data_IF_709746189550
#
_entry.id   IF_709746189550
#
_cell.length_a   1.000
_cell.length_b   1.000
_cell.length_c   1.000
_cell.angle_alpha   90.00
_cell.angle_beta   90.00
_cell.angle_gamma   90.00
#
_symmetry.space_group_name_H-M   'P 1'
#
loop_
_entity.id
_entity.type
_entity.pdbx_description
1 polymer ?
#
# COMPACT_ATOMS: atom_id res chain seq x y z
N UNK A 1 0.34 -15.50 -17.05
CA UNK A 1 1.01 -14.53 -16.34
C UNK A 1 0.24 -13.55 -16.12
N UNK A 2 -1.41 -13.30 -16.38
CA UNK A 2 -1.70 -11.81 -16.21
C UNK A 2 -2.81 -12.05 -14.72
N UNK A 3 -2.51 -13.54 -13.59
CA UNK A 3 -3.24 -13.02 -12.47
C UNK A 3 -2.06 -13.47 -11.25
N UNK A 4 -0.89 -13.58 -11.77
CA UNK A 4 -0.11 -14.15 -10.47
C UNK A 4 0.30 -13.18 -10.01
N UNK A 5 0.72 -11.85 -10.07
CA UNK A 5 1.51 -10.52 -9.62
C UNK A 5 0.26 -10.50 -7.88
N UNK A 6 -0.36 -10.49 -8.09
CA UNK A 6 -1.53 -9.54 -6.55
C UNK A 6 -2.41 -10.22 -5.87
N UNK A 7 -3.18 -10.97 -6.67
CA UNK A 7 -4.15 -11.25 -5.57
C UNK A 7 -4.14 -12.77 -5.43
N UNK A 8 -3.21 -13.62 -6.34
CA UNK A 8 -2.55 -14.88 -5.77
C UNK A 8 -1.89 -15.31 -4.65
N UNK A 9 -0.78 -14.11 -4.77
CA UNK A 9 0.26 -14.20 -4.42
C UNK A 9 -0.05 -13.91 -2.85
N UNK A 10 -1.13 -12.94 -2.05
CA UNK A 10 -1.97 -13.00 -0.71
C UNK A 10 -2.53 -13.71 -0.58
N UNK A 11 -3.51 -14.84 -1.43
CA UNK A 11 -4.40 -15.70 -1.04
C UNK A 11 -3.55 -16.71 -0.33
N UNK A 12 -2.38 -17.37 -1.31
CA UNK A 12 -1.19 -18.35 -0.94
C UNK A 12 -0.61 -17.97 0.02
N UNK A 13 -0.34 -17.01 0.23
CA UNK A 13 0.76 -16.61 1.55
C UNK A 13 -0.51 -16.52 3.17
N UNK A 14 -1.74 -16.38 2.70
CA UNK A 14 -2.43 -16.75 4.12
C UNK A 14 -2.53 -18.14 4.41
N UNK A 15 -2.72 -18.89 3.39
CA UNK A 15 -2.80 -20.54 3.66
C UNK A 15 -1.09 -20.94 4.29
N UNK A 16 -0.30 -20.08 3.22
CA UNK A 16 1.12 -20.09 4.16
C UNK A 16 1.50 -20.35 5.18
N UNK A 17 0.72 -18.76 5.79
CA UNK A 17 1.43 -18.21 6.95
C UNK A 17 0.59 -19.33 8.16
N UNK A 18 -0.91 -19.92 7.40
CA UNK A 18 -1.42 -20.92 8.65
C UNK A 18 -1.04 -22.07 8.58
N UNK A 19 -0.49 -22.80 7.51
CA UNK A 19 0.27 -23.73 7.44
C UNK A 19 1.87 -23.68 8.21
N UNK A 20 2.32 -22.62 8.86
CA UNK A 20 3.48 -22.63 9.60
C UNK A 20 2.79 -22.08 11.01
N UNK A 21 1.62 -22.09 11.31
CA UNK A 21 0.99 -21.58 13.01
C UNK A 21 1.49 -19.86 12.68
N UNK A 22 1.68 -19.07 11.66
CA UNK A 22 1.77 -17.83 11.77
C UNK A 22 0.74 -16.56 11.67
N UNK A 23 -0.47 -17.68 11.43
CA UNK A 23 -1.65 -16.79 10.87
C UNK A 23 -2.61 -16.30 12.15
N UNK A 24 -2.55 -15.04 12.35
CA UNK A 24 -3.48 -14.42 13.59
C UNK A 24 -4.23 -13.49 12.51
N UNK A 25 -5.40 -13.36 13.22
CA UNK A 25 -6.59 -12.27 12.62
C UNK A 25 -6.02 -10.18 13.50
N UNK A 26 -5.29 -10.43 14.67
CA UNK A 26 -4.77 -9.41 14.63
C UNK A 26 -3.53 -8.69 13.88
N UNK A 27 -2.76 -9.95 12.89
CA UNK A 27 -1.34 -9.40 12.43
C UNK A 27 -1.67 -9.99 10.67
N UNK A 28 -2.21 -10.71 10.37
CA UNK A 28 -2.62 -11.15 8.77
C UNK A 28 -3.62 -10.88 8.20
N UNK A 29 -4.55 -10.16 8.67
CA UNK A 29 -5.80 -9.69 7.81
C UNK A 29 -4.68 -8.40 6.49
N UNK A 30 -5.21 -8.64 5.77
CA UNK A 30 -4.52 -7.64 4.21
C UNK A 30 -5.09 -6.21 4.39
N UNK A 31 -5.01 -5.84 5.38
CA UNK A 31 -5.70 -4.18 5.88
C UNK A 31 -4.74 -3.36 5.89
N UNK A 32 -3.25 -3.93 6.16
CA UNK A 32 -2.45 -2.65 5.92
C UNK A 32 -2.52 -1.95 4.59
N UNK A 33 -1.86 -0.99 4.27
CA UNK A 33 -1.77 0.21 2.62
C UNK A 33 -1.01 -0.77 2.35
N UNK A 34 0.16 -1.62 2.25
CA UNK A 34 0.33 -2.17 0.70
C UNK A 34 -0.21 -3.68 0.51
N UNK A 35 -1.07 -4.11 1.89
CA UNK A 35 -1.88 -5.32 1.44
C UNK A 35 -3.21 -4.75 0.63
N UNK A 36 -3.92 -3.90 0.81
CA UNK A 36 -5.32 -3.12 0.11
C UNK A 36 -4.65 -2.94 -1.32
N UNK A 37 -2.97 -2.06 -1.30
CA UNK A 37 -2.59 -2.02 -2.70
C UNK A 37 -2.43 -2.93 -3.43
N UNK A 38 -1.18 -4.05 -2.76
CA UNK A 38 -1.62 -5.48 -3.26
C UNK A 38 -2.74 -6.05 -4.44
N UNK A 39 -3.29 -5.88 -3.72
CA UNK A 39 -4.89 -6.78 -3.66
C UNK A 39 -5.30 -5.69 -5.20
N UNK A 40 -5.23 -4.59 -4.95
CA UNK A 40 -6.32 -3.51 -6.07
C UNK A 40 -4.91 -3.38 -7.11
N UNK A 41 -3.80 -4.04 -7.03
CA UNK A 41 -2.83 -3.75 -8.22
C UNK A 41 -3.21 -5.15 -9.21
N UNK A 42 -3.40 -6.37 -8.28
CA UNK A 42 -3.90 -7.46 -9.05
C UNK A 42 -5.16 -6.68 -9.99
N UNK A 43 -5.93 -6.58 -9.09
CA UNK A 43 -7.55 -6.34 -9.53
C UNK A 43 -6.82 -5.58 -11.36
N UNK A 44 -6.47 -4.37 -10.92
CA UNK A 44 -6.27 -3.40 -12.11
C UNK A 44 -5.63 -4.07 -13.11
N UNK A 45 -4.67 -5.16 -13.34
CA UNK A 45 -4.22 -5.79 -14.22
C UNK A 45 -5.19 -6.55 -14.92
N UNK A 46 -6.39 -6.95 -14.32
CA UNK A 46 -7.54 -7.45 -15.06
C UNK A 46 -9.01 -6.61 -15.09
N UNK A 47 -8.90 -5.64 -14.32
CA UNK A 47 -10.02 -4.80 -14.88
C UNK A 47 -9.68 -2.93 -14.10
N UNK A 48 -8.94 -2.34 -14.90
CA UNK A 48 -8.32 -1.25 -14.86
C UNK A 48 -9.36 -0.29 -14.60
N UNK A 49 -9.39 0.74 -13.56
CA UNK A 49 -10.37 1.58 -13.02
C UNK A 49 -9.59 2.76 -12.85
N UNK A 50 -10.09 4.14 -12.91
CA UNK A 50 -9.48 5.38 -12.75
C UNK A 50 -9.21 5.92 -11.37
N UNK A 51 -10.05 5.20 -10.23
CA UNK A 51 -9.93 5.28 -8.78
C UNK A 51 -8.91 4.46 -8.48
N UNK A 52 -8.90 3.39 -8.87
CA UNK A 52 -7.62 2.35 -8.71
C UNK A 52 -6.96 2.93 -9.10
N UNK A 53 -6.57 3.33 -10.05
CA UNK A 53 -5.52 3.84 -10.55
C UNK A 53 -4.10 4.88 -10.14
N UNK A 54 -5.77 5.71 -9.77
CA UNK A 54 -5.10 7.65 -8.67
C UNK A 54 -4.49 7.35 -7.41
N UNK A 55 -5.47 6.27 -6.44
CA UNK A 55 -4.86 5.43 -5.46
C UNK A 55 -3.44 4.49 -5.84
N UNK A 56 -3.00 3.74 -6.48
CA UNK A 56 -1.69 3.14 -6.90
C UNK A 56 -1.08 4.18 -7.24
N UNK A 57 -1.15 4.72 -8.07
CA UNK A 57 -0.75 6.23 -8.23
C UNK A 57 0.44 7.23 -6.99
N UNK A 58 -1.12 7.48 -6.37
CA UNK A 58 -0.65 8.60 -4.98
C UNK A 58 -0.04 7.89 -3.95
N UNK A 59 -0.58 7.36 -3.23
CA UNK A 59 -0.56 6.17 -2.30
C UNK A 59 -0.05 5.09 -2.55
N UNK A 60 -0.69 4.63 -2.74
CA UNK A 60 0.13 2.94 -2.88
C UNK A 60 1.73 2.98 -3.07
N UNK A 61 2.42 3.30 -4.37
CA UNK A 61 3.56 3.78 -5.10
C UNK A 61 4.17 4.56 -3.76
N UNK A 62 4.33 5.29 -3.40
CA UNK A 62 5.21 6.14 -2.39
C UNK A 62 5.17 5.14 -1.12
N UNK A 63 4.24 4.62 -1.03
CA UNK A 63 4.12 3.44 0.82
C UNK A 63 4.92 2.41 0.12
N UNK A 64 4.49 1.68 -1.04
CA UNK A 64 5.78 0.45 -1.50
C UNK A 64 6.96 1.22 -1.63
N UNK A 65 7.31 2.28 -2.50
CA UNK A 65 8.82 2.70 -2.26
C UNK A 65 9.24 2.68 -0.90
N UNK A 66 9.00 3.25 -0.13
CA UNK A 66 9.11 3.28 1.50
C UNK A 66 9.31 2.00 2.09
N UNK A 67 8.45 0.84 1.83
CA UNK A 67 8.41 -0.38 2.35
C UNK A 67 9.85 -1.34 1.79
N UNK A 68 10.13 -0.61 0.48
CA UNK A 68 11.42 -1.14 0.13
C UNK A 68 12.79 -0.60 0.39
N UNK A 69 12.55 0.84 0.84
CA UNK A 69 13.87 1.15 1.17
C UNK A 69 13.76 0.91 2.85
N UNK A 70 12.67 0.60 3.76
CA UNK A 70 12.84 0.02 5.24
C UNK A 70 12.07 -1.09 5.23
N UNK A 71 12.65 -1.90 4.92
CA UNK A 71 11.92 -3.70 4.85
C UNK A 71 11.58 -3.69 6.24
N UNK A 72 10.71 -4.31 6.85
CA UNK A 72 9.86 -4.84 7.68
C UNK A 72 9.76 -6.18 7.77
N UNK A 73 10.28 -7.44 7.56
CA UNK A 73 10.20 -8.46 7.69
C UNK A 73 10.20 -9.22 9.31
N UNK A 74 8.50 -9.05 9.55
CA UNK A 74 7.90 -9.46 10.33
C UNK A 74 8.17 -11.05 10.35
N UNK A 75 8.50 -12.10 9.81
CA UNK A 75 8.22 -13.50 9.61
C UNK A 75 10.07 -14.46 8.91
N UNK A 76 10.70 -13.09 9.94
CA UNK A 76 11.77 -13.49 9.85
C UNK A 76 12.66 -13.82 8.71
N UNK A 77 13.74 -14.92 7.92
CA UNK A 77 14.21 -15.20 6.56
C UNK A 77 13.43 -16.59 6.04
N UNK A 78 12.36 -16.06 5.97
CA UNK A 78 11.73 -17.11 5.24
C UNK A 78 12.07 -16.77 4.19
N UNK A 79 12.79 -17.70 3.20
CA UNK A 79 13.19 -17.02 1.55
C UNK A 79 11.75 -16.43 0.43
N UNK A 80 10.94 -17.40 1.11
CA UNK A 80 9.42 -17.00 0.47
C UNK A 80 9.04 -16.00 0.53
N UNK A 81 8.73 -15.42 1.69
CA UNK A 81 8.27 -14.18 2.62
C UNK A 81 8.82 -12.98 1.71
N UNK A 82 10.10 -13.03 2.08
CA UNK A 82 10.90 -12.21 1.26
C UNK A 82 10.78 -12.44 0.28
N UNK A 83 10.80 -13.12 -0.76
CA UNK A 83 10.51 -12.89 -2.49
C UNK A 83 9.40 -12.58 -2.64
N UNK A 84 8.59 -12.63 -1.97
CA UNK A 84 6.57 -12.78 -2.08
C UNK A 84 6.54 -10.75 -1.75
N UNK A 85 7.53 -10.34 -0.69
CA UNK A 85 7.68 -9.54 -0.28
C UNK A 85 8.18 -7.74 -1.42
N UNK A 86 9.51 -8.32 -1.72
CA UNK A 86 9.46 -7.41 -2.82
C UNK A 86 9.15 -7.84 -4.17
N UNK A 87 8.33 -8.73 -4.76
CA UNK A 87 7.47 -8.72 -5.57
C UNK A 87 6.41 -8.12 -5.58
N UNK A 88 5.53 -8.50 -4.28
CA UNK A 88 4.46 -7.12 -4.07
C UNK A 88 4.47 -6.16 -4.20
N UNK A 89 5.77 -5.37 -3.30
CA UNK A 89 5.58 -3.86 -3.82
C UNK A 89 6.22 -3.51 -4.70
N UNK A 90 7.16 -3.44 -5.39
CA UNK A 90 7.57 -3.93 -7.24
C UNK A 90 6.27 -3.60 -7.59
N UNK A 91 5.25 -4.83 -7.72
CA UNK A 91 4.11 -4.97 -8.49
C UNK A 91 2.72 -3.80 -8.19
N UNK A 92 3.35 -2.88 -6.88
CA UNK A 92 2.40 -2.10 -6.04
C UNK A 92 2.79 -0.10 -7.66
N UNK A 93 3.85 -0.37 -7.44
CA UNK A 93 4.83 0.63 -8.15
C UNK A 93 4.79 0.26 -9.98
N UNK A 94 4.81 -1.03 -10.33
CA UNK A 94 4.86 -0.90 -11.57
C UNK A 94 3.21 -0.77 -12.58
N UNK A 95 2.19 -1.40 -11.39
CA UNK A 95 1.33 -1.82 -12.04
C UNK A 95 0.71 0.12 -12.33
N UNK A 96 0.66 0.74 -12.07
CA UNK A 96 0.19 2.44 -12.06
C UNK A 96 1.07 3.02 -13.33
N UNK A 97 2.52 2.63 -12.96
CA UNK A 97 3.27 3.17 -14.05
C UNK A 97 2.94 2.71 -15.59
N UNK A 98 2.54 0.88 -15.33
CA UNK A 98 2.46 0.62 -16.80
C UNK A 98 0.90 1.03 -17.40
N UNK A 99 -0.14 1.59 -15.97
CA UNK A 99 -1.18 1.80 -16.75
C UNK A 99 -1.19 3.64 -17.32
N UNK A 100 -0.36 4.08 -16.81
CA UNK A 100 0.11 5.60 -16.83
C UNK A 100 0.43 5.70 -18.35
N UNK A 101 1.86 4.94 -18.02
CA UNK A 101 2.69 4.82 -19.65
C UNK A 101 2.07 3.96 -20.76
N UNK A 102 1.77 2.99 -20.81
CA UNK A 102 1.07 2.10 -21.94
C UNK A 102 -0.20 2.04 -21.92
N UNK A 103 -0.70 1.98 -21.30
CA UNK A 103 -2.53 2.58 -21.28
C UNK A 103 -2.96 3.73 -21.14
N UNK A 104 -2.33 4.99 -21.11
CA UNK A 104 -2.65 6.33 -21.24
C UNK A 104 -3.32 7.22 -20.03
N UNK A 105 -3.23 5.94 -19.13
CA UNK A 105 -4.16 6.38 -17.35
C UNK A 105 -3.48 7.69 -17.38
N UNK A 106 -4.62 8.73 -16.84
CA UNK A 106 -3.64 10.72 -16.26
C UNK A 106 -4.33 10.72 -14.92
N UNK A 107 -3.63 11.03 -13.88
CA UNK A 107 -4.01 12.30 -13.13
C UNK A 107 -4.92 13.03 -13.18
N UNK A 108 -6.23 12.89 -12.77
CA UNK A 108 -7.29 14.54 -12.78
C UNK A 108 -6.92 15.22 -12.08
N UNK A 109 -7.53 16.62 -11.88
CA UNK A 109 -7.37 18.17 -11.11
C UNK A 109 -7.31 17.70 -9.60
N UNK A 110 -8.61 16.24 -9.09
CA UNK A 110 -8.68 16.54 -8.01
C UNK A 110 -8.39 15.35 -7.42
N UNK A 111 -7.73 14.58 -8.32
CA UNK A 111 -7.15 13.37 -8.20
C UNK A 111 -6.82 12.97 -6.66
N UNK A 112 -5.47 14.31 -6.32
CA UNK A 112 -5.05 14.27 -4.75
C UNK A 112 -5.88 14.43 -3.94
N UNK A 113 -6.82 15.07 -3.59
CA UNK A 113 -7.82 15.50 -2.64
C UNK A 113 -8.84 14.21 -2.63
N UNK A 114 -9.29 13.49 -3.85
CA UNK A 114 -10.08 12.10 -3.68
C UNK A 114 -9.67 11.08 -2.97
N UNK A 115 -8.15 10.89 -3.36
CA UNK A 115 -7.26 10.21 -2.44
C UNK A 115 -7.14 10.19 -1.49
N UNK A 116 -6.99 11.67 -0.89
CA UNK A 116 -6.20 12.29 0.55
C UNK A 116 -7.72 11.84 1.47
N UNK A 117 -9.32 12.23 0.94
CA UNK A 117 -10.13 11.57 1.44
C UNK A 117 -10.55 10.35 1.90
N UNK A 118 -10.10 9.21 0.59
CA UNK A 118 -10.46 7.83 0.66
C UNK A 118 -8.92 7.30 2.16
N UNK A 119 -8.17 8.09 1.73
CA UNK A 119 -7.02 7.42 3.38
C UNK A 119 -8.07 7.84 4.20
N UNK A 120 -8.28 9.14 4.59
CA UNK A 120 -9.44 9.34 5.89
C UNK A 120 -10.34 8.65 6.35
N UNK A 121 -11.27 8.03 5.24
CA UNK A 121 -12.23 6.83 5.45
C UNK A 121 -11.41 5.34 6.25
N UNK A 122 -10.06 5.24 5.43
CA UNK A 122 -9.51 4.02 5.85
C UNK A 122 -9.08 4.06 7.00
N UNK A 123 -8.76 5.32 7.26
CA UNK A 123 -7.76 5.35 8.53
C UNK A 123 -9.23 5.44 9.77
N UNK A 124 -10.14 5.70 10.04
CA UNK A 124 -11.37 5.78 10.82
C UNK A 124 -11.76 3.65 10.65
N UNK A 125 -11.64 3.30 9.50
CA UNK A 125 -12.13 2.06 9.38
C UNK A 125 -10.98 1.42 10.00
N UNK A 126 -9.81 1.72 9.52
CA UNK A 126 -8.64 0.41 10.16
C UNK A 126 -8.97 1.31 11.45
N UNK A 127 -8.88 2.29 12.91
CA UNK A 127 -8.57 2.63 13.44
C UNK A 127 -9.99 1.98 14.72
N UNK A 128 -11.14 1.89 13.90
CA UNK A 128 -11.98 1.04 14.81
C UNK A 128 -11.86 -0.71 14.47
N UNK A 129 -11.59 -0.63 13.40
CA UNK A 129 -11.19 -2.24 13.57
C UNK A 129 -9.82 -2.96 14.59
N UNK A 130 -9.15 -2.00 14.40
CA UNK A 130 -8.25 -1.82 15.68
C UNK A 130 -8.44 -2.44 16.96
N UNK A 131 -9.28 -1.18 17.52
CA UNK A 131 -10.26 -1.64 18.55
C UNK A 131 -10.85 -2.58 18.94
N UNK A 132 -11.70 -3.04 18.01
CA UNK A 132 -12.58 -4.28 17.73
C UNK A 132 -11.62 -6.11 18.58
N UNK A 133 -10.55 -6.03 17.38
CA UNK A 133 -9.59 -6.92 17.06
C UNK A 133 -8.40 -7.08 18.17
N UNK A 134 -8.14 -5.68 19.07
CA UNK A 134 -7.19 -5.59 19.70
C UNK A 134 -5.64 -5.34 18.57
N UNK A 135 -5.45 -4.83 17.30
CA UNK A 135 -4.87 -5.20 16.57
C UNK A 135 -4.13 -3.85 16.92
N UNK A 136 -3.13 -3.61 15.97
CA UNK A 136 -2.35 -2.81 15.30
C UNK A 136 -1.86 -2.50 14.06
N UNK A 137 -2.76 -2.41 12.92
CA UNK A 137 -2.98 -2.26 11.35
C UNK A 137 -2.54 -0.73 11.26
N UNK A 138 -1.78 -0.69 10.06
CA UNK A 138 -1.32 0.55 9.53
C UNK A 138 -0.61 1.35 10.89
N UNK A 139 -0.04 0.64 11.90
CA UNK A 139 0.17 1.39 12.89
C UNK A 139 -0.31 2.45 14.02
N UNK A 140 -1.98 2.44 13.79
CA UNK A 140 -2.61 3.30 14.05
C UNK A 140 -2.99 3.39 15.67
N UNK A 141 -2.61 1.89 16.94
CA UNK A 141 -2.75 1.95 17.42
C UNK A 141 -1.13 1.81 19.07
N UNK A 142 -0.33 1.90 17.91
CA UNK A 142 1.13 1.17 18.26
C UNK A 142 2.01 1.86 17.78
N UNK A 143 3.49 2.33 17.84
CA UNK A 143 4.54 2.96 16.92
C UNK A 143 5.39 1.67 16.40
N UNK A 144 5.71 1.49 14.86
CA UNK A 144 6.06 0.12 14.50
C UNK A 144 7.25 0.01 15.51
N UNK A 145 8.36 -1.19 15.43
CA UNK A 145 9.28 -1.55 16.38
C UNK A 145 10.42 -1.21 15.24
N UNK A 146 10.40 -0.79 14.03
CA UNK A 146 11.61 0.04 13.31
C UNK A 146 11.58 1.10 13.89
N UNK A 147 12.99 1.90 13.42
CA UNK A 147 13.17 3.57 13.58
C UNK A 147 12.63 3.77 12.33
N UNK A 148 11.96 4.27 12.38
CA UNK A 148 11.22 5.74 10.94
C UNK A 148 11.48 6.84 11.42
N UNK A 149 12.30 7.37 10.55
CA UNK A 149 12.63 9.04 11.17
C UNK A 149 11.40 10.16 10.62
N UNK A 150 10.61 9.16 10.15
CA UNK A 150 9.19 9.97 9.69
C UNK A 150 8.30 9.82 10.47
N UNK A 151 8.49 9.22 11.87
CA UNK A 151 7.83 8.97 13.14
C UNK A 151 8.32 9.46 14.28
N UNK A 152 7.48 10.73 14.30
CA UNK A 152 8.02 12.48 15.19
C UNK A 152 6.83 12.62 16.00
N UNK A 153 7.14 12.03 17.48
CA UNK A 153 6.54 12.60 18.68
C UNK A 153 5.61 10.71 18.82
N UNK A 154 5.05 10.72 20.33
CA UNK A 154 4.20 10.01 20.79
C UNK A 154 3.30 9.81 20.36
N UNK A 155 2.13 8.61 20.37
CA UNK A 155 1.07 8.65 20.38
C UNK A 155 0.14 9.10 21.34
N UNK A 156 -0.69 9.88 20.74
CA UNK A 156 -1.51 9.70 19.15
C UNK A 156 -0.51 11.29 18.09
N UNK A 157 0.43 11.50 18.66
CA UNK A 157 0.51 12.49 17.42
C UNK A 157 1.54 12.13 16.33
N UNK A 158 1.99 11.16 16.64
CA UNK A 158 2.72 10.14 15.24
C UNK A 158 2.07 10.51 14.17
N UNK A 159 0.64 9.96 14.19
CA UNK A 159 -0.54 9.65 13.32
C UNK A 159 -0.58 11.11 12.35
N UNK A 160 -0.68 12.34 13.25
CA UNK A 160 -0.65 13.62 12.51
C UNK A 160 0.28 14.03 11.24
N UNK A 161 1.85 13.60 12.06
CA UNK A 161 3.02 13.36 11.37
C UNK A 161 3.15 12.48 9.97
N UNK A 162 2.50 11.42 10.01
CA UNK A 162 2.14 10.51 9.06
C UNK A 162 0.82 10.82 8.04
N UNK A 163 -0.26 12.01 8.81
CA UNK A 163 -0.87 12.38 7.85
C UNK A 163 -0.80 13.60 6.79
N UNK A 164 0.39 14.75 7.55
CA UNK A 164 1.58 15.44 6.88
C UNK A 164 1.77 14.89 5.83
N UNK A 165 2.65 13.84 5.87
CA UNK A 165 3.57 13.39 5.34
C UNK A 165 3.04 12.18 4.63
N UNK A 166 2.04 11.84 4.57
CA UNK A 166 0.95 11.18 3.46
C UNK A 166 0.71 12.17 2.42
N UNK A 167 0.17 13.16 3.19
CA UNK A 167 -0.27 14.34 2.03
C UNK A 167 0.78 14.82 0.90
N UNK A 168 1.95 15.43 1.62
CA UNK A 168 3.35 15.52 0.77
C UNK A 168 3.37 14.40 -0.02
N UNK A 169 3.39 13.09 -0.03
CA UNK A 169 3.83 12.37 -0.88
C UNK A 169 2.60 12.19 -1.88
N UNK A 170 1.45 12.26 -1.38
CA UNK A 170 -0.04 12.32 -2.64
C UNK A 170 0.57 13.56 -3.49
N UNK A 171 0.81 14.36 -2.66
CA UNK A 171 1.14 15.86 -3.68
C UNK A 171 2.85 15.91 -4.72
N UNK A 172 3.70 15.35 -4.46
CA UNK A 172 4.75 14.87 -5.17
C UNK A 172 4.36 14.07 -6.22
N UNK A 173 3.98 12.76 -5.83
CA UNK A 173 3.46 11.67 -7.10
C UNK A 173 2.37 12.19 -7.70
N UNK A 174 1.42 13.05 -7.39
CA UNK A 174 0.41 14.18 -7.89
C UNK A 174 0.95 14.98 -9.42
N UNK A 175 1.62 15.49 -8.66
CA UNK A 175 2.68 16.42 -9.98
C UNK A 175 3.42 15.69 -10.96
N UNK A 176 4.06 14.45 -10.40
CA UNK A 176 5.07 13.69 -11.01
C UNK A 176 3.96 13.14 -12.39
N UNK A 177 2.99 12.43 -11.53
CA UNK A 177 1.96 11.68 -12.57
C UNK A 177 1.45 12.62 -13.56
N UNK A 178 1.45 13.61 -13.29
CA UNK A 178 0.85 14.58 -14.43
C UNK A 178 1.80 14.94 -15.51
N UNK A 179 2.90 15.13 -15.14
CA UNK A 179 4.08 15.25 -16.09
C UNK A 179 4.28 14.05 -16.72
N UNK A 180 3.58 13.37 -16.59
CA UNK A 180 4.45 12.02 -17.65
C UNK A 180 3.32 11.99 -18.92
N UNK A 181 4.04 11.69 -20.13
CA UNK A 181 3.27 11.12 -21.11
C UNK A 181 3.46 9.80 -21.40
N UNK A 182 1.88 8.99 -22.59
CA UNK A 182 2.30 8.07 -22.71
C UNK A 182 3.03 7.89 -23.67
N UNK A 183 3.41 6.61 -24.01
CA UNK A 183 4.51 6.15 -25.39
C UNK A 183 3.68 6.40 -26.51
N UNK A 184 4.49 7.50 -27.45
CA UNK A 184 3.69 7.24 -28.62
C UNK A 184 3.33 5.96 -29.65
N UNK A 185 2.25 5.71 -29.86
CA UNK A 185 1.86 4.61 -30.31
C UNK A 185 2.40 4.54 -32.48
#
# INVERSE_FOLDING_TARGET
IRGLVGSEMCIRDRFYLNHLGFWSIKTSLPIHLCGISGILAGIMMLRPSHYGFEFLALIGSPGALHALLTPQLNHGSIPFLIFKYYVSHAGIILVPLFLAIVLGYRIKRLSWYRVFLFCQVLLVFIGATNYFIESNYMYLAERPLVSNPMLIGEWPWYILGFEVLGLIHILIFYFGYRKMRPLPY
#
